data_IF_309552946822
#
_entry.id   IF_309552946822
#
_cell.length_a   1.000
_cell.length_b   1.000
_cell.length_c   1.000
_cell.angle_alpha   90.00
_cell.angle_beta   90.00
_cell.angle_gamma   90.00
#
_symmetry.space_group_name_H-M   'P 1'
#
loop_
_entity.id
_entity.type
_entity.pdbx_description
1 polymer ?
#
# COMPACT_ATOMS: atom_id res chain seq x y z
N UNK A 1 -12.21 10.23 23.46
CA UNK A 1 -12.37 9.52 22.73
C UNK A 1 -14.08 9.16 22.72
N UNK A 2 -15.01 9.15 22.04
CA UNK A 2 -16.30 9.10 21.75
C UNK A 2 -16.32 7.69 21.40
N UNK A 3 -18.13 7.00 21.98
CA UNK A 3 -18.36 5.88 21.88
C UNK A 3 -18.31 5.10 20.81
N UNK A 4 -18.63 6.51 19.30
CA UNK A 4 -18.24 5.55 18.08
C UNK A 4 -16.77 5.06 18.01
N UNK A 5 -15.90 5.88 17.98
CA UNK A 5 -14.25 5.86 17.91
C UNK A 5 -13.95 3.84 18.97
N UNK A 6 -14.82 3.59 19.96
CA UNK A 6 -14.04 3.00 20.80
C UNK A 6 -15.26 1.64 20.16
N UNK A 7 -16.85 1.45 19.28
CA UNK A 7 -16.62 0.38 18.55
C UNK A 7 -16.37 0.27 17.38
N UNK A 8 -15.63 1.30 16.33
CA UNK A 8 -14.81 1.18 15.33
C UNK A 8 -13.43 0.51 15.87
N UNK A 9 -12.94 1.12 17.04
CA UNK A 9 -11.72 0.41 17.26
C UNK A 9 -11.73 -1.13 17.43
N UNK A 10 -12.21 -1.29 18.30
CA UNK A 10 -13.20 -2.88 18.82
C UNK A 10 -13.57 -3.81 17.37
N UNK A 11 -14.03 -3.27 16.53
CA UNK A 11 -14.29 -3.66 15.37
C UNK A 11 -12.75 -3.78 14.51
N UNK A 12 -12.14 -2.93 14.25
CA UNK A 12 -10.62 -3.07 13.76
C UNK A 12 -9.83 -3.93 14.56
N UNK A 13 -9.48 -4.35 15.63
CA UNK A 13 -9.11 -4.97 16.22
C UNK A 13 -9.31 -6.99 16.04
N UNK A 14 -10.88 -6.72 15.88
CA UNK A 14 -11.51 -8.24 15.73
C UNK A 14 -10.95 -8.66 14.60
N UNK A 15 -11.45 -7.54 13.27
CA UNK A 15 -10.72 -7.82 12.18
C UNK A 15 -9.17 -7.98 11.91
N UNK A 16 -8.32 -7.41 12.85
CA UNK A 16 -7.20 -7.62 12.55
C UNK A 16 -6.63 -8.65 12.68
N UNK A 17 -7.34 -9.27 14.03
CA UNK A 17 -6.93 -10.85 14.80
C UNK A 17 -7.27 -11.85 13.63
N UNK A 18 -8.81 -11.35 12.81
CA UNK A 18 -9.15 -12.49 12.06
C UNK A 18 -8.48 -12.95 10.63
N UNK A 19 -8.00 -11.88 9.96
CA UNK A 19 -7.14 -11.33 8.58
C UNK A 19 -5.58 -11.85 9.04
N UNK A 20 -5.27 -11.61 10.20
CA UNK A 20 -3.82 -11.82 10.41
C UNK A 20 -3.90 -13.95 10.37
N UNK A 21 -4.63 -14.36 11.21
CA UNK A 21 -4.48 -15.84 11.37
C UNK A 21 -5.50 -16.62 10.41
N UNK A 22 -5.75 -15.47 9.17
CA UNK A 22 -6.32 -16.28 7.99
C UNK A 22 -5.23 -16.04 6.57
N UNK A 23 -4.40 -15.17 6.91
CA UNK A 23 -3.13 -14.62 6.05
C UNK A 23 -2.02 -15.13 6.25
N UNK A 24 -1.43 -15.82 7.62
CA UNK A 24 -0.32 -16.39 8.47
C UNK A 24 -0.91 -17.91 7.67
N UNK A 25 -1.70 -18.65 7.78
CA UNK A 25 -2.57 -19.74 7.45
C UNK A 25 -2.72 -19.66 5.57
N UNK A 26 -2.42 -19.12 4.87
CA UNK A 26 -1.81 -18.96 3.82
C UNK A 26 -0.36 -18.69 2.96
N UNK A 27 0.01 -18.61 4.12
CA UNK A 27 1.71 -18.10 4.28
C UNK A 27 2.35 -16.93 3.85
N UNK A 28 0.64 -15.91 4.51
CA UNK A 28 1.15 -14.25 4.44
C UNK A 28 1.56 -13.75 5.74
N UNK A 29 3.30 -13.61 6.01
CA UNK A 29 3.41 -12.94 6.89
C UNK A 29 2.78 -11.62 7.44
N UNK A 30 2.03 -11.83 8.70
CA UNK A 30 1.15 -10.55 9.04
C UNK A 30 1.75 -10.08 9.99
N UNK A 31 1.99 -10.10 11.09
CA UNK A 31 2.64 -10.07 12.54
C UNK A 31 3.33 -8.30 12.29
N UNK A 32 3.46 -7.51 13.09
CA UNK A 32 4.50 -6.19 13.17
C UNK A 32 5.59 -6.33 13.61
N UNK A 33 6.53 -6.01 12.70
CA UNK A 33 8.44 -6.29 12.84
C UNK A 33 8.74 -4.85 13.36
N UNK A 34 9.39 -4.40 13.80
CA UNK A 34 9.50 -3.11 14.19
C UNK A 34 10.86 -3.08 14.55
N UNK A 35 11.92 -2.85 14.37
CA UNK A 35 13.58 -2.49 14.39
C UNK A 35 14.17 -1.22 13.80
N UNK A 36 13.69 -0.32 14.59
CA UNK A 36 14.16 1.11 14.18
C UNK A 36 15.71 0.99 14.72
N UNK A 37 16.16 0.35 15.55
CA UNK A 37 17.59 1.10 16.39
C UNK A 37 18.70 -0.46 16.02
N UNK A 38 18.25 -1.16 15.42
CA UNK A 38 18.86 -2.50 15.32
C UNK A 38 19.76 -2.76 14.52
N UNK A 39 18.92 -1.98 13.29
CA UNK A 39 19.44 -2.24 11.93
C UNK A 39 20.09 -0.95 10.94
N UNK A 40 20.91 -0.96 10.39
CA UNK A 40 21.32 0.51 10.11
C UNK A 40 20.36 0.86 9.09
N UNK A 41 19.27 0.44 8.38
CA UNK A 41 18.44 1.23 7.57
C UNK A 41 17.60 1.80 8.51
N UNK A 42 17.35 0.86 9.71
CA UNK A 42 15.88 1.15 10.63
C UNK A 42 14.76 0.82 9.68
N UNK A 43 13.72 -0.37 10.12
CA UNK A 43 12.22 -0.82 9.48
C UNK A 43 10.95 -1.28 10.54
N UNK A 44 9.63 -0.56 9.87
CA UNK A 44 9.06 -1.30 10.55
C UNK A 44 7.99 -1.79 9.24
N UNK A 45 7.71 -2.81 9.72
CA UNK A 45 6.29 -3.79 8.39
C UNK A 45 5.32 -4.56 9.48
N UNK A 46 4.06 -4.25 8.67
CA UNK A 46 3.03 -4.51 9.21
C UNK A 46 1.86 -5.21 8.04
N UNK A 47 1.16 -6.19 7.88
CA UNK A 47 0.08 -6.07 7.05
C UNK A 47 -1.58 -6.28 7.96
N UNK A 48 -1.88 -4.81 6.86
CA UNK A 48 -2.97 -4.26 7.79
C UNK A 48 -3.99 -4.93 6.60
N UNK A 49 -5.36 -4.64 7.92
CA UNK A 49 -6.66 -5.05 7.38
C UNK A 49 -7.45 -3.73 6.54
N UNK A 50 -7.81 -3.79 5.38
CA UNK A 50 -8.33 -2.94 4.59
C UNK A 50 -10.08 -3.11 4.92
N UNK A 51 -10.46 -1.92 5.22
CA UNK A 51 -12.21 -1.41 4.74
C UNK A 51 -12.71 -1.75 3.67
N UNK A 52 -13.59 -1.93 3.52
CA UNK A 52 -15.08 -2.64 2.31
C UNK A 52 -14.63 -3.63 2.31
N UNK A 53 -14.59 -3.77 1.08
CA UNK A 53 -14.35 -4.78 0.10
C UNK A 53 -12.90 -5.37 0.32
N UNK A 54 -11.70 -4.43 1.11
CA UNK A 54 -10.68 -5.13 1.45
C UNK A 54 -9.55 -5.50 -0.12
N UNK A 55 -9.42 -5.18 -1.26
CA UNK A 55 -9.03 -5.89 -2.15
C UNK A 55 -7.88 -4.10 -2.70
N UNK A 56 -8.35 -2.92 -2.17
CA UNK A 56 -7.21 -1.65 -2.61
C UNK A 56 -7.44 -0.58 -1.97
N UNK A 57 -6.51 0.23 -2.20
CA UNK A 57 -6.92 2.29 -1.45
C UNK A 57 -7.48 2.64 -2.81
N UNK A 58 -8.89 2.76 -2.99
CA UNK A 58 -9.59 2.84 -3.58
C UNK A 58 -10.47 3.56 -3.43
N UNK A 59 -11.98 4.04 -3.97
CA UNK A 59 -13.28 4.48 -3.62
C UNK A 59 -14.34 3.76 -3.28
N UNK A 60 -14.30 2.70 -4.10
CA UNK A 60 -14.53 1.31 -4.04
C UNK A 60 -14.54 0.46 -3.31
N UNK A 61 -13.23 0.57 -2.79
CA UNK A 61 -12.71 -0.78 -1.79
C UNK A 61 -12.22 -2.11 -3.11
N UNK A 62 -12.11 -2.28 -3.77
CA UNK A 62 -11.92 -3.44 -5.05
C UNK A 62 -10.92 -3.17 -5.72
N UNK A 63 -9.95 -3.71 -6.30
CA UNK A 63 -8.84 -3.87 -6.95
C UNK A 63 -9.01 -2.71 -8.28
N UNK A 64 -7.81 -2.34 -7.78
CA UNK A 64 -7.58 -1.14 -8.88
C UNK A 64 -7.20 -1.56 -9.98
N UNK A 65 -6.10 -2.27 -9.85
CA UNK A 65 -5.86 -3.58 -11.35
C UNK A 65 -6.23 -4.47 -11.32
N UNK A 66 -7.23 -5.38 -12.49
CA UNK A 66 -7.75 -6.21 -12.80
C UNK A 66 -6.79 -7.48 -13.00
N UNK A 67 -5.25 -7.30 -13.26
CA UNK A 67 -4.12 -8.24 -12.96
C UNK A 67 -3.60 -7.95 -11.38
N UNK A 68 -3.67 -9.00 -10.67
CA UNK A 68 -2.84 -9.05 -9.59
C UNK A 68 -1.34 -9.23 -9.95
N UNK A 69 -0.53 -8.46 -8.75
CA UNK A 69 0.45 -8.71 -8.55
C UNK A 69 1.40 -9.59 -7.78
N UNK A 70 2.27 -10.36 -8.24
CA UNK A 70 2.76 -11.72 -7.40
C UNK A 70 1.90 -12.68 -8.04
N UNK A 71 1.70 -13.87 -6.53
CA UNK A 71 1.35 -14.91 -6.68
C UNK A 71 -0.13 -15.19 -6.33
N UNK A 72 -0.53 -14.19 -5.75
CA UNK A 72 -1.78 -14.08 -5.03
C UNK A 72 -3.35 -14.50 -6.28
N UNK A 73 -4.01 -15.48 -5.60
CA UNK A 73 -4.99 -16.04 -6.22
C UNK A 73 -6.18 -14.97 -5.90
N UNK A 74 -6.69 -14.08 -5.18
CA UNK A 74 -7.25 -13.59 -4.51
C UNK A 74 -6.97 -11.92 -4.43
N UNK A 75 -7.87 -10.93 -4.46
CA UNK A 75 -7.56 -9.52 -4.29
C UNK A 75 -7.49 -9.35 -3.09
N UNK A 76 -7.57 -9.89 -2.48
CA UNK A 76 -7.57 -9.65 -0.25
C UNK A 76 -6.67 -9.88 -0.07
N UNK A 77 -4.57 -9.47 0.20
CA UNK A 77 -4.20 -10.06 0.61
C UNK A 77 -3.90 -9.03 2.07
N UNK A 78 -4.63 -8.30 1.73
CA UNK A 78 -4.52 -7.45 3.11
C UNK A 78 -3.19 -6.22 2.38
N UNK A 79 -2.85 -4.97 3.28
CA UNK A 79 -2.10 -3.99 2.76
C UNK A 79 -0.78 -4.03 3.46
N UNK A 80 0.14 -4.88 2.82
CA UNK A 80 1.56 -4.90 3.50
C UNK A 80 2.06 -3.55 3.68
N UNK A 81 2.41 -2.71 4.57
CA UNK A 81 3.13 -1.29 5.04
C UNK A 81 4.30 -1.60 5.39
N UNK A 82 5.39 -0.93 5.33
CA UNK A 82 6.70 -1.25 4.89
C UNK A 82 7.19 0.10 5.24
N UNK A 83 8.30 0.64 6.51
CA UNK A 83 8.34 2.20 7.14
C UNK A 83 10.32 1.97 6.93
N UNK A 84 10.45 2.43 6.12
CA UNK A 84 11.75 2.32 6.25
C UNK A 84 12.64 3.54 6.33
N UNK A 85 13.62 3.71 7.40
CA UNK A 85 14.41 4.89 7.87
C UNK A 85 15.68 4.95 7.06
N UNK A 86 15.92 6.88 6.34
CA UNK A 86 14.98 7.84 7.07
C UNK A 86 13.61 8.28 6.45
N UNK A 87 13.39 8.20 5.12
CA UNK A 87 12.40 9.11 4.38
C UNK A 87 11.61 8.10 3.34
N UNK A 88 11.16 6.44 3.67
CA UNK A 88 10.42 6.28 2.49
C UNK A 88 9.25 5.04 3.44
N UNK A 89 8.43 4.96 2.59
CA UNK A 89 6.93 4.21 3.30
C UNK A 89 6.71 3.52 1.97
N UNK A 90 6.01 2.47 2.06
CA UNK A 90 5.76 1.72 0.41
C UNK A 90 4.43 0.79 1.37
N UNK A 91 3.23 0.83 0.52
CA UNK A 91 2.02 -0.41 0.25
C UNK A 91 2.50 -1.20 -0.76
N UNK A 92 2.19 -2.30 -0.40
CA UNK A 92 1.77 -3.82 -0.94
C UNK A 92 -0.09 -3.84 -1.05
N UNK A 93 -0.19 -4.10 -2.02
CA UNK A 93 -1.89 -4.30 -2.32
C UNK A 93 -1.47 -5.85 -3.15
N UNK A 94 -3.01 -6.24 -3.22
CA UNK A 94 -2.90 -7.47 -4.59
C UNK A 94 -2.97 -7.04 -5.63
N UNK A 95 -3.03 -5.86 -6.20
CA UNK A 95 -3.20 -5.86 -7.51
C UNK A 95 -1.81 -4.48 -8.05
N UNK A 96 -1.25 -3.90 -6.84
CA UNK A 96 -0.41 -2.82 -7.04
C UNK A 96 0.46 -2.57 -5.44
N UNK A 97 1.32 -1.88 -5.59
CA UNK A 97 2.41 -1.53 -5.41
C UNK A 97 2.63 -0.08 -5.53
N UNK A 98 2.76 1.10 -3.96
CA UNK A 98 2.58 2.45 -4.08
C UNK A 98 3.70 2.48 -2.94
N UNK A 99 5.14 3.16 -3.58
CA UNK A 99 6.30 3.35 -3.20
C UNK A 99 6.63 4.89 -3.00
N UNK A 100 6.61 5.35 -1.64
CA UNK A 100 6.80 6.66 -1.85
C UNK A 100 8.27 7.13 -1.03
N UNK A 101 8.83 8.17 -1.42
CA UNK A 101 10.92 8.44 -0.95
C UNK A 101 10.87 9.87 -0.77
N UNK A 102 10.51 10.57 0.03
CA UNK A 102 11.44 11.92 0.59
C UNK A 102 12.57 12.26 0.63
N UNK A 103 13.07 12.79 -0.19
CA UNK A 103 14.48 13.59 -0.10
C UNK A 103 14.02 14.90 0.45
N UNK A 104 15.13 15.72 1.45
CA UNK A 104 15.14 16.81 1.92
C UNK A 104 16.33 17.47 0.31
N UNK A 105 16.00 18.79 0.22
CA UNK A 105 16.91 19.19 -0.82
C UNK A 105 17.39 20.56 -0.08
N UNK A 106 16.77 21.57 1.10
CA UNK A 106 16.81 22.43 1.55
C UNK A 106 15.87 22.43 3.33
N UNK A 107 16.01 23.76 3.91
CA UNK A 107 15.48 23.61 5.13
C UNK A 107 13.74 24.42 4.72
N UNK A 108 13.11 23.39 4.50
CA UNK A 108 11.42 23.42 4.41
C UNK A 108 10.99 22.92 3.28
N UNK A 109 12.21 22.52 2.82
CA UNK A 109 11.99 22.06 1.29
C UNK A 109 12.04 20.15 1.25
N UNK A 110 11.21 19.68 0.48
CA UNK A 110 11.86 18.29 0.44
C UNK A 110 10.89 18.01 -1.27
N UNK A 111 11.25 17.01 -1.90
CA UNK A 111 11.03 15.92 -3.04
C UNK A 111 10.44 14.73 -2.64
N UNK A 112 9.09 14.94 -3.36
CA UNK A 112 8.55 13.66 -2.72
C UNK A 112 8.57 13.04 -4.64
N UNK A 113 8.72 11.28 -3.82
CA UNK A 113 8.65 10.84 -5.11
C UNK A 113 7.71 9.58 -4.89
N UNK A 114 6.25 9.45 -5.55
CA UNK A 114 5.63 8.21 -5.65
C UNK A 114 6.12 7.87 -6.66
N UNK A 115 5.91 5.89 -6.83
CA UNK A 115 5.56 5.55 -8.10
C UNK A 115 4.28 4.68 -7.64
N UNK A 116 3.22 3.98 -8.57
CA UNK A 116 2.88 2.98 -8.87
C UNK A 116 2.59 2.25 -9.84
N UNK A 117 3.40 0.66 -8.69
CA UNK A 117 4.11 -0.18 -10.04
C UNK A 117 2.42 -1.29 -10.09
N UNK A 118 2.04 -1.88 -11.06
CA UNK A 118 1.38 -2.70 -11.72
C UNK A 118 1.87 -3.82 -12.12
N UNK A 119 1.25 -4.69 -12.11
CA UNK A 119 1.58 -6.25 -12.79
C UNK A 119 2.20 -5.82 -15.22
N UNK A 120 3.11 -6.45 -15.31
CA UNK A 120 4.01 -5.99 -16.70
C UNK A 120 2.87 -5.63 -17.22
N UNK A 121 1.78 -6.59 -17.43
CA UNK A 121 1.22 -7.12 -18.70
C UNK A 121 -0.21 -6.39 -18.46
N UNK A 122 -0.44 -5.13 -17.51
CA UNK A 122 -1.56 -4.83 -17.07
C UNK A 122 -2.08 -3.52 -18.14
N UNK A 123 -3.09 -3.71 -18.79
CA UNK A 123 -3.55 -2.33 -19.64
C UNK A 123 -4.31 -1.48 -19.00
N UNK A 124 -4.07 0.14 -19.29
CA UNK A 124 -4.78 0.97 -18.86
C UNK A 124 -6.45 1.13 -19.56
N UNK A 125 -6.71 1.16 -18.36
CA UNK A 125 -8.50 1.37 -19.20
C UNK A 125 -9.17 0.46 -19.05
N UNK A 126 -8.30 -0.92 -18.95
CA UNK A 126 -9.10 -2.15 -18.85
C UNK A 126 -10.07 -2.29 -16.80
N UNK A 127 -9.21 -1.63 -15.98
CA UNK A 127 -9.88 -1.42 -14.80
C UNK A 127 -11.24 -0.03 -14.81
N UNK A 128 -12.02 -0.84 -13.82
CA UNK A 128 -12.73 0.43 -13.54
C UNK A 128 -12.42 1.61 -13.01
N UNK A 129 -13.05 2.46 -13.32
CA UNK A 129 -12.96 4.10 -12.89
C UNK A 129 -12.66 4.13 -11.34
N UNK A 130 -11.27 4.42 -10.77
CA UNK A 130 -10.90 5.97 -10.61
C UNK A 130 -9.12 5.80 -11.29
N UNK A 131 -8.42 4.47 -11.94
CA UNK A 131 -7.31 4.40 -11.72
C UNK A 131 -6.63 5.12 -13.39
N UNK A 132 -7.66 5.05 -14.33
CA UNK A 132 -7.71 6.34 -15.65
C UNK A 132 -6.42 7.54 -14.85
N UNK A 133 -6.87 8.16 -13.66
CA UNK A 133 -6.51 9.53 -13.76
C UNK A 133 -5.05 9.29 -12.99
N UNK A 134 -4.44 8.43 -12.13
CA UNK A 134 -3.34 7.72 -11.62
C UNK A 134 -1.91 7.93 -12.78
N UNK A 135 -2.83 6.63 -13.72
CA UNK A 135 -1.51 6.14 -14.59
C UNK A 135 -1.03 7.82 -15.94
N UNK A 136 -2.25 8.71 -16.12
CA UNK A 136 -1.98 10.00 -16.51
C UNK A 136 -1.20 10.43 -16.39
N UNK A 137 -0.69 10.95 -14.70
CA UNK A 137 0.33 11.90 -13.87
C UNK A 137 2.10 11.23 -14.28
N UNK A 138 1.50 9.77 -13.93
CA UNK A 138 3.29 8.86 -14.04
C UNK A 138 4.11 9.44 -15.44
N UNK A 139 3.25 9.18 -16.60
CA UNK A 139 3.94 9.20 -17.64
C UNK A 139 4.44 10.52 -18.09
N UNK A 140 3.96 11.66 -17.70
CA UNK A 140 4.00 13.25 -17.97
C UNK A 140 5.53 13.60 -17.41
N UNK A 141 6.82 12.57 -17.72
CA UNK A 141 7.99 13.13 -17.52
C UNK A 141 8.61 14.53 -18.57
N UNK A 142 8.88 15.54 -17.78
CA UNK A 142 9.53 16.11 -18.68
C UNK A 142 9.81 15.94 -20.08
N UNK A 143 9.53 16.79 -20.95
CA UNK A 143 10.71 16.78 -22.21
C UNK A 143 12.17 17.43 -21.78
N UNK A 144 12.61 16.70 -22.54
CA UNK A 144 14.24 16.82 -22.45
C UNK A 144 14.40 17.77 -22.98
N UNK A 145 15.18 18.76 -22.21
CA UNK A 145 16.33 20.22 -22.65
C UNK A 145 17.43 19.60 -24.11
N UNK A 146 16.97 19.98 -25.21
CA UNK A 146 17.88 20.08 -25.96
C UNK A 146 18.87 21.38 -26.04
#
# INVERSE_FOLDING_TARGET
MGERDRAETARYACLRTTRHAGWEAEGLPSVEIDELDTVVAGFRTERLPLDGEGESHILDTKAACTKLLGAFTKPQPGGLSVWTQPNSWHHFLGDHIVTFSVLSLEAGRSHLRTKWLVHKDAVEGEAPPPLAYAFGQARRGRPGRG
#
